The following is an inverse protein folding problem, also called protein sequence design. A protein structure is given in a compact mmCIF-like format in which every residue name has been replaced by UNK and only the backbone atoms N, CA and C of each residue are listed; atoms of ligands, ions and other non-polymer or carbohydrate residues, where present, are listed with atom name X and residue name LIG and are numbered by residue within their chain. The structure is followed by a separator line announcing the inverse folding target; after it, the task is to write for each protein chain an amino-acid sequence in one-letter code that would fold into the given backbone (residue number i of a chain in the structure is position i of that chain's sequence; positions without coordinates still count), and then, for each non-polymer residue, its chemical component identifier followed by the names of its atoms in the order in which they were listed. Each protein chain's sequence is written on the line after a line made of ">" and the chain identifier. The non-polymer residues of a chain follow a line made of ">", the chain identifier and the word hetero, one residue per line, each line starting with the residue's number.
data_IF_010156141751
#
_entry.id   IF_010156141751
#
_cell.length_a   1.000
_cell.length_b   1.000
_cell.length_c   1.000
_cell.angle_alpha   90.00
_cell.angle_beta   90.00
_cell.angle_gamma   90.00
#
_symmetry.space_group_name_H-M   'P 1'
#
loop_
_entity.id
_entity.type
_entity.pdbx_description
1 polymer ?
#
# COMPACT_ATOMS: atom_id res chain seq x y z
N UNK A 1 10.05 -9.78 5.71
CA UNK A 1 9.04 -10.23 4.43
C UNK A 1 8.98 -9.31 3.15
N UNK A 2 8.61 -8.28 3.02
CA UNK A 2 8.52 -7.47 2.12
C UNK A 2 8.73 -6.07 1.87
N UNK A 3 9.41 -5.78 3.60
CA UNK A 3 9.69 -4.40 3.45
C UNK A 3 10.90 -3.68 3.23
N UNK A 4 11.91 -5.09 3.14
CA UNK A 4 12.86 -4.84 2.90
C UNK A 4 13.32 -4.38 0.98
N UNK A 5 13.38 -3.39 0.44
CA UNK A 5 14.05 -2.93 -0.65
C UNK A 5 15.39 -3.78 -1.47
N UNK A 6 15.46 -4.76 -2.33
CA UNK A 6 16.83 -4.74 -2.97
C UNK A 6 17.29 -3.92 -3.26
N UNK A 7 18.73 -3.98 -3.48
CA UNK A 7 19.93 -2.84 -3.83
C UNK A 7 19.70 -2.90 -4.95
N UNK A 8 19.70 -1.63 -5.78
CA UNK A 8 19.44 -1.12 -7.81
C UNK A 8 18.09 -1.85 -8.13
N UNK A 9 17.09 -2.43 -7.04
CA UNK A 9 15.63 -2.16 -7.17
C UNK A 9 14.88 -1.01 -8.25
N UNK A 10 14.23 -1.08 -9.06
CA UNK A 10 13.38 0.42 -10.13
C UNK A 10 11.91 -0.04 -9.52
N UNK A 11 11.70 -0.88 -8.87
CA UNK A 11 10.14 -1.19 -8.38
C UNK A 11 9.94 -1.87 -7.13
N UNK A 12 9.14 -2.17 -6.83
CA UNK A 12 9.26 -2.83 -5.19
C UNK A 12 7.78 -3.21 -5.09
N UNK A 13 7.44 -4.08 -4.06
CA UNK A 13 6.01 -4.49 -3.96
C UNK A 13 6.02 -4.55 -2.38
N UNK A 14 5.45 -4.26 -1.54
CA UNK A 14 5.37 -4.33 -0.14
C UNK A 14 3.50 -4.95 0.11
N UNK A 15 3.29 -6.09 1.30
CA UNK A 15 2.96 -6.27 1.44
C UNK A 15 2.60 -6.42 2.79
N UNK A 16 1.25 -5.37 2.87
CA UNK A 16 0.65 -5.17 4.79
C UNK A 16 -0.60 -5.82 4.99
N UNK A 17 -0.48 -6.19 6.04
CA UNK A 17 -2.15 -6.89 6.82
C UNK A 17 -1.99 -6.48 8.22
N UNK A 18 -3.55 -6.13 8.47
CA UNK A 18 -3.79 -5.72 9.55
C UNK A 18 -5.46 -5.95 10.13
N UNK A 19 -5.95 -4.94 11.34
CA UNK A 19 -7.25 -5.52 11.53
C UNK A 19 -7.42 -3.82 11.96
N UNK A 20 -8.54 -3.64 11.73
CA UNK A 20 -8.84 -2.22 11.65
C UNK A 20 -10.16 -2.04 12.63
N UNK A 21 -10.04 -1.10 13.57
CA UNK A 21 -10.93 -0.77 14.83
C UNK A 21 -12.57 -1.39 14.30
N UNK A 22 -12.76 -2.51 15.56
CA UNK A 22 -13.87 -3.16 14.88
C UNK A 22 -13.82 -4.49 14.65
N UNK A 23 -12.87 -4.49 14.53
CA UNK A 23 -11.89 -6.25 14.13
C UNK A 23 -12.16 -6.66 12.45
N UNK A 24 -12.28 -5.49 11.80
CA UNK A 24 -12.81 -5.79 9.81
C UNK A 24 -11.00 -6.00 9.92
N UNK A 25 -10.67 -6.90 9.01
CA UNK A 25 -9.61 -7.52 8.47
C UNK A 25 -9.13 -6.50 7.33
N UNK A 26 -7.71 -5.85 7.30
CA UNK A 26 -7.40 -5.38 6.16
C UNK A 26 -6.05 -5.90 5.40
N UNK A 27 -6.14 -5.91 4.63
CA UNK A 27 -4.68 -6.14 3.09
C UNK A 27 -4.27 -5.51 2.42
N UNK A 28 -2.99 -4.81 2.11
CA UNK A 28 -2.73 -3.74 1.51
C UNK A 28 -1.89 -4.54 0.54
N UNK A 29 -1.82 -3.93 -0.52
CA UNK A 29 -0.28 -4.46 -1.82
C UNK A 29 -0.42 -2.69 -2.28
N UNK A 30 0.62 -2.70 -2.00
CA UNK A 30 1.23 -1.38 -2.16
C UNK A 30 2.61 -1.55 -3.18
N UNK A 31 2.46 -1.05 -4.19
CA UNK A 31 3.55 -1.02 -5.67
C UNK A 31 3.93 0.31 -5.91
N UNK A 32 5.77 0.26 -5.69
CA UNK A 32 6.51 1.33 -5.87
C UNK A 32 7.06 1.13 -7.23
N UNK A 33 7.33 2.31 -7.77
CA UNK A 33 8.34 2.19 -9.24
C UNK A 33 8.52 3.32 -9.06
N UNK A 34 9.66 3.71 -10.12
CA UNK A 34 10.92 4.85 -9.90
C UNK A 34 11.28 4.98 -11.57
N UNK A 35 10.28 6.45 -11.82
CA UNK A 35 9.80 6.55 -13.03
C UNK A 35 11.14 7.25 -13.78
N UNK A 36 11.02 7.77 -14.74
CA UNK A 36 12.20 8.27 -15.58
C UNK A 36 12.90 9.84 -14.85
N UNK A 37 12.19 10.77 -13.91
CA UNK A 37 12.70 11.49 -13.41
C UNK A 37 13.57 11.31 -11.69
N UNK A 38 13.04 9.62 -11.56
CA UNK A 38 13.79 9.17 -10.60
C UNK A 38 12.67 9.87 -8.93
N UNK A 39 11.58 10.27 -9.72
CA UNK A 39 10.36 10.21 -8.44
C UNK A 39 9.48 8.94 -8.21
N UNK A 40 8.79 8.60 -7.44
CA UNK A 40 8.20 7.43 -6.82
C UNK A 40 7.20 7.01 -7.22
N UNK A 41 6.68 6.98 -7.91
CA UNK A 41 5.05 6.46 -8.36
C UNK A 41 4.60 5.54 -7.65
N UNK A 42 3.80 5.73 -6.84
CA UNK A 42 3.14 4.58 -5.96
C UNK A 42 1.71 3.82 -6.63
N UNK A 43 1.65 2.79 -6.79
CA UNK A 43 -0.19 1.88 -7.01
C UNK A 43 -0.74 1.62 -5.13
N UNK A 44 -1.46 2.19 -4.77
CA UNK A 44 -2.07 1.73 -3.50
C UNK A 44 -3.42 0.20 -3.75
N UNK A 45 -3.69 -0.76 -3.65
CA UNK A 45 -4.65 -1.44 -3.52
C UNK A 45 -5.14 -2.14 -2.33
N UNK A 46 -6.56 -2.05 -2.12
CA UNK A 46 -7.04 -1.98 -0.39
C UNK A 46 -7.69 -3.11 -0.55
N UNK A 47 -7.90 -4.20 0.18
CA UNK A 47 -9.10 -5.17 0.51
C UNK A 47 -9.58 -5.15 1.99
N UNK A 48 -11.02 -5.52 2.23
CA UNK A 48 -11.51 -5.35 3.35
C UNK A 48 -12.57 -6.37 3.17
N UNK A 49 -13.28 -6.60 4.18
CA UNK A 49 -14.95 -6.86 4.01
C UNK A 49 -15.89 -5.80 4.01
N UNK A 50 -15.29 -4.92 4.78
CA UNK A 50 -15.79 -3.49 4.16
C UNK A 50 -15.53 -2.59 3.43
N UNK A 51 -15.91 -1.85 2.45
CA UNK A 51 -15.92 -1.13 1.49
C UNK A 51 -15.59 0.42 1.95
N UNK A 52 -16.16 0.72 3.47
CA UNK A 52 -15.81 1.80 4.20
C UNK A 52 -14.58 1.77 4.39
N UNK A 53 -13.79 0.82 5.20
CA UNK A 53 -12.84 0.36 5.70
C UNK A 53 -11.75 0.66 4.46
N UNK A 54 -12.00 -0.20 3.12
CA UNK A 54 -10.96 0.10 2.10
C UNK A 54 -10.93 1.79 1.31
N UNK A 55 -11.80 2.39 1.82
CA UNK A 55 -12.25 3.88 1.11
C UNK A 55 -11.32 4.74 2.21
N UNK A 56 -11.56 4.54 3.47
CA UNK A 56 -10.80 5.38 4.35
C UNK A 56 -9.51 5.15 4.45
N UNK A 57 -8.78 4.10 4.08
CA UNK A 57 -7.49 3.45 3.75
C UNK A 57 -7.25 4.60 2.70
N UNK A 58 -7.59 4.37 1.59
CA UNK A 58 -7.44 4.94 0.69
C UNK A 58 -7.04 6.52 0.95
N UNK A 59 -8.60 6.74 1.47
CA UNK A 59 -8.64 8.38 1.54
C UNK A 59 -6.87 8.86 2.54
N UNK A 60 -6.40 7.88 3.69
CA UNK A 60 -5.61 8.57 4.67
C UNK A 60 -3.86 8.40 3.61
N UNK A 61 -4.16 7.20 2.74
CA UNK A 61 -2.55 7.62 2.01
C UNK A 61 -2.64 8.45 0.70
N UNK A 62 -4.43 9.05 0.50
CA UNK A 62 -4.20 10.50 -0.71
C UNK A 62 -4.07 11.46 -0.01
N UNK A 63 -4.15 11.44 1.26
CA UNK A 63 -4.17 13.15 1.97
C UNK A 63 -2.71 13.66 2.84
N UNK A 64 -1.88 12.51 2.49
CA UNK A 64 -1.04 12.45 3.24
C UNK A 64 0.50 13.02 2.45
#
# INVERSE_FOLDING_TARGET
>A
GTEAVPPNSRSHTCLLSGVFIGGVKVLVRLSFGIDGAKDVAMKLAVRSDDVNVSDAIHEIVASG
#
